data_IF_200538495438
#
_entry.id   IF_200538495438
#
_cell.length_a   1.000
_cell.length_b   1.000
_cell.length_c   1.000
_cell.angle_alpha   90.00
_cell.angle_beta   90.00
_cell.angle_gamma   90.00
#
_symmetry.space_group_name_H-M   'P 1'
#
loop_
_entity.id
_entity.type
_entity.pdbx_description
1 polymer ?
#
# COMPACT_ATOMS: atom_id res chain seq x y z
N UNK A 1 -10.79 -17.22 3.48
CA UNK A 1 -9.92 -16.77 2.42
C UNK A 1 -10.05 -15.58 1.89
N UNK A 2 -8.74 -14.82 1.64
CA UNK A 2 -8.51 -13.32 1.46
C UNK A 2 -9.07 -13.37 0.09
N UNK A 3 -9.95 -11.92 -0.55
CA UNK A 3 -10.43 -11.92 -1.64
C UNK A 3 -10.36 -10.24 -2.02
N UNK A 4 -9.76 -9.90 -3.11
CA UNK A 4 -9.74 -8.63 -3.67
C UNK A 4 -10.87 -7.71 -4.43
N UNK A 5 -11.60 -6.71 -4.45
CA UNK A 5 -11.93 -6.44 -5.30
C UNK A 5 -12.03 -4.49 -5.41
N UNK A 6 -12.82 -4.04 -6.50
CA UNK A 6 -12.51 -2.72 -6.65
C UNK A 6 -12.85 -1.74 -5.69
N UNK A 7 -11.96 -0.62 -4.80
CA UNK A 7 -12.05 -0.01 -3.50
C UNK A 7 -13.99 0.66 -3.98
N UNK A 8 -14.43 1.26 -3.17
CA UNK A 8 -15.93 1.98 -3.08
C UNK A 8 -15.94 2.67 -2.04
N UNK A 9 -16.38 3.88 -2.25
CA UNK A 9 -16.28 4.88 -1.44
C UNK A 9 -17.21 5.10 0.09
N UNK A 10 -18.10 4.17 0.33
CA UNK A 10 -18.44 3.28 1.23
C UNK A 10 -17.31 2.79 2.20
N UNK A 11 -16.59 2.40 1.97
CA UNK A 11 -15.60 1.76 1.78
C UNK A 11 -14.67 2.31 3.25
N UNK A 12 -14.64 4.05 2.83
CA UNK A 12 -13.41 5.15 3.64
C UNK A 12 -13.19 4.84 4.63
N UNK A 13 -14.79 4.72 5.70
CA UNK A 13 -15.23 5.63 6.66
C UNK A 13 -14.34 4.21 7.32
N UNK A 14 -14.50 2.93 7.03
CA UNK A 14 -13.75 1.96 7.43
C UNK A 14 -12.55 1.64 7.86
N UNK A 15 -11.79 1.98 6.41
CA UNK A 15 -10.74 1.93 5.95
C UNK A 15 -9.66 3.37 7.32
N UNK A 16 -10.37 4.04 6.74
CA UNK A 16 -9.83 5.41 7.88
C UNK A 16 -9.69 5.23 9.38
N UNK A 17 -10.29 4.41 10.19
CA UNK A 17 -10.85 4.06 11.10
C UNK A 17 -9.64 3.10 11.81
N UNK A 18 -8.76 2.68 10.97
CA UNK A 18 -8.16 1.64 11.16
C UNK A 18 -6.62 2.43 11.46
N UNK A 19 -6.50 3.68 11.20
CA UNK A 19 -5.37 4.59 11.31
C UNK A 19 -6.07 5.04 12.56
N UNK A 20 -4.87 5.10 14.14
CA UNK A 20 -5.40 5.48 15.45
C UNK A 20 -5.16 6.70 16.01
N UNK A 21 -3.97 7.14 15.64
CA UNK A 21 -3.59 8.08 15.63
C UNK A 21 -2.74 8.65 14.17
N UNK A 22 -1.87 10.49 14.39
CA UNK A 22 -1.13 10.55 13.73
C UNK A 22 -0.12 10.29 13.18
N UNK A 23 0.73 9.31 13.33
CA UNK A 23 2.34 9.08 13.16
C UNK A 23 1.94 7.61 12.08
N UNK A 24 0.50 6.42 12.42
CA UNK A 24 0.18 5.95 11.77
C UNK A 24 -0.56 6.21 10.41
N UNK A 25 -1.19 7.35 10.34
CA UNK A 25 -1.88 7.62 8.95
C UNK A 25 -0.43 8.34 8.36
N UNK A 26 0.12 9.09 9.20
CA UNK A 26 1.43 9.64 7.66
C UNK A 26 2.72 8.52 7.39
N UNK A 27 2.81 7.49 8.68
CA UNK A 27 3.31 6.37 8.11
C UNK A 27 2.91 5.12 6.76
N UNK A 28 1.28 5.77 6.68
CA UNK A 28 0.84 4.57 5.94
C UNK A 28 0.55 5.68 4.21
N UNK A 29 0.22 7.08 4.66
CA UNK A 29 0.15 7.79 3.41
C UNK A 29 1.36 8.87 2.93
N UNK A 30 2.31 8.89 3.80
CA UNK A 30 3.37 9.43 3.77
C UNK A 30 3.04 10.94 3.14
N UNK A 31 1.57 11.67 3.76
CA UNK A 31 1.55 12.95 3.26
C UNK A 31 0.60 13.08 2.03
N UNK A 32 0.30 11.97 1.63
CA UNK A 32 -0.42 12.27 0.04
C UNK A 32 -1.91 12.60 -0.04
N UNK A 33 -2.54 11.89 1.35
CA UNK A 33 -3.97 12.36 1.73
C UNK A 33 -4.55 13.36 2.30
N UNK A 34 -3.49 14.03 2.62
CA UNK A 34 -3.89 15.59 3.43
C UNK A 34 -3.64 15.32 4.86
N UNK A 35 -3.92 15.83 6.01
CA UNK A 35 -3.66 15.67 7.27
C UNK A 35 -4.32 14.86 8.48
N UNK A 36 -3.96 14.49 9.17
CA UNK A 36 -4.85 13.59 10.13
C UNK A 36 -5.41 14.48 10.74
N UNK A 37 -7.32 13.82 11.50
CA UNK A 37 -7.48 13.55 10.70
C UNK A 37 -8.25 13.07 9.67
N UNK A 38 -8.26 12.20 8.48
CA UNK A 38 -8.93 12.83 7.19
C UNK A 38 -10.42 12.11 6.89
N UNK A 39 -10.94 12.48 6.14
CA UNK A 39 -13.21 12.28 6.56
C UNK A 39 -12.76 11.36 5.00
N UNK A 40 -13.71 11.00 4.66
CA UNK A 40 -14.71 10.04 3.44
C UNK A 40 -14.30 11.47 2.78
N UNK A 41 -14.76 12.37 2.52
CA UNK A 41 -14.19 13.22 1.24
C UNK A 41 -13.41 13.15 0.55
N UNK A 42 -12.15 13.51 1.77
CA UNK A 42 -10.65 13.45 1.64
C UNK A 42 -9.70 12.36 0.88
N UNK A 43 -10.64 11.21 1.14
CA UNK A 43 -9.95 9.81 1.26
C UNK A 43 -10.25 9.36 -0.39
N UNK A 44 -9.80 10.28 -1.94
CA UNK A 44 -10.46 9.72 -3.13
C UNK A 44 -8.70 10.39 -3.75
N UNK A 45 -8.89 9.58 -4.97
CA UNK A 45 -8.17 9.22 -5.45
C UNK A 45 -7.60 9.73 -7.05
N UNK A 46 -6.50 9.91 -7.26
CA UNK A 46 -6.24 10.31 -8.98
C UNK A 46 -6.10 9.61 -9.93
N UNK A 47 -6.92 9.50 -11.04
CA UNK A 47 -7.41 8.19 -12.04
C UNK A 47 -5.95 7.54 -12.11
N UNK A 48 -5.14 7.70 -12.20
CA UNK A 48 -4.06 7.20 -11.91
C UNK A 48 -3.40 6.00 -11.44
N UNK A 49 -4.35 6.07 -9.89
CA UNK A 49 -4.13 4.68 -9.15
C UNK A 49 -5.44 3.85 -8.82
N UNK A 50 -5.33 2.68 -8.64
CA UNK A 50 -6.59 2.13 -8.90
C UNK A 50 -6.21 1.40 -7.64
N UNK A 51 -7.49 1.65 -6.94
CA UNK A 51 -7.92 1.65 -5.20
C UNK A 51 -8.56 -0.40 -5.25
N UNK A 52 -7.98 -1.01 -4.54
CA UNK A 52 -8.12 -1.77 -4.17
C UNK A 52 -8.49 -2.11 -2.79
N UNK A 53 -9.49 -2.76 -2.44
CA UNK A 53 -10.29 -3.50 -0.96
C UNK A 53 -10.30 -5.01 -1.18
N UNK A 54 -9.46 -5.24 0.11
CA UNK A 54 -9.73 -6.86 0.06
C UNK A 54 -10.45 -7.22 1.63
N UNK A 55 -10.79 -8.50 1.75
CA UNK A 55 -11.94 -8.83 1.79
C UNK A 55 -12.41 -10.31 2.34
N UNK A 56 -12.70 -10.57 3.66
CA UNK A 56 -12.80 -12.25 3.75
C UNK A 56 -14.36 -12.43 4.62
N UNK A 57 -14.75 -13.22 4.84
CA UNK A 57 -16.07 -13.58 5.90
C UNK A 57 -16.11 -12.54 7.12
N UNK A 58 -15.14 -12.18 7.42
CA UNK A 58 -15.35 -11.32 8.57
C UNK A 58 -15.66 -9.65 8.22
N UNK A 59 -15.71 -10.04 6.58
CA UNK A 59 -15.87 -8.17 6.44
C UNK A 59 -14.74 -7.18 5.88
N UNK A 60 -14.17 -6.13 5.61
CA UNK A 60 -13.46 -5.67 5.00
C UNK A 60 -12.05 -5.83 5.93
N UNK A 61 -11.43 -6.32 5.41
CA UNK A 61 -9.94 -6.50 6.42
C UNK A 61 -8.84 -5.91 5.29
N UNK A 62 -8.63 -5.06 4.57
CA UNK A 62 -7.20 -4.44 4.09
C UNK A 62 -7.61 -3.80 2.85
N UNK A 63 -6.66 -2.95 2.32
CA UNK A 63 -6.55 -1.82 0.99
C UNK A 63 -5.50 -1.42 0.91
N UNK A 64 -5.45 -1.54 -1.02
CA UNK A 64 -3.84 -0.81 -1.19
C UNK A 64 -4.21 -0.14 -2.63
N UNK A 65 -3.30 -0.10 -2.83
CA UNK A 65 -3.24 1.05 -4.66
C UNK A 65 -2.20 0.52 -5.34
N UNK A 66 -2.65 0.63 -7.23
CA UNK A 66 -1.55 0.21 -7.36
C UNK A 66 -1.82 1.29 -8.49
N UNK A 67 -0.85 2.38 -9.49
CA UNK A 67 -0.51 2.97 -9.42
C UNK A 67 0.26 2.80 -10.81
N UNK A 68 0.08 2.95 -12.38
CA UNK A 68 1.11 2.97 -13.00
C UNK A 68 1.74 4.52 -12.77
N UNK A 69 2.69 4.28 -13.21
CA UNK A 69 4.15 5.59 -13.24
C UNK A 69 3.83 6.10 -14.33
N UNK A 70 3.50 5.44 -15.90
CA UNK A 70 3.84 6.31 -16.64
C UNK A 70 2.95 5.42 -18.07
N UNK A 71 2.52 5.44 -19.02
CA UNK A 71 2.06 5.01 -19.68
C UNK A 71 2.26 3.76 -20.64
N UNK A 72 3.70 3.29 -20.31
CA UNK A 72 4.74 2.04 -20.43
C UNK A 72 3.80 0.88 -19.82
N UNK A 73 3.12 0.71 -18.92
CA UNK A 73 2.59 -0.23 -17.81
C UNK A 73 3.83 -1.12 -17.45
N UNK A 74 5.34 -0.65 -18.05
CA UNK A 74 6.33 -1.59 -17.46
C UNK A 74 6.10 -1.87 -15.95
N UNK A 75 6.21 -1.30 -15.01
CA UNK A 75 6.03 -0.82 -13.66
C UNK A 75 4.96 -0.36 -12.83
N UNK A 76 4.12 -1.50 -11.88
CA UNK A 76 3.36 -0.94 -11.12
C UNK A 76 3.75 0.02 -9.72
N UNK A 77 3.93 1.00 -9.32
CA UNK A 77 3.54 1.31 -7.77
C UNK A 77 2.46 0.38 -6.94
N UNK A 78 2.65 -0.63 -6.31
CA UNK A 78 2.19 -0.67 -4.93
C UNK A 78 2.18 0.47 -3.72
N UNK A 79 0.74 1.02 -3.72
CA UNK A 79 0.96 2.02 -2.46
C UNK A 79 0.20 1.66 -1.34
N UNK A 80 -0.16 3.05 -0.83
CA UNK A 80 -1.51 3.13 0.60
C UNK A 80 -2.10 1.79 1.35
N UNK A 81 -0.95 1.05 1.34
CA UNK A 81 -0.96 -0.62 1.84
C UNK A 81 -1.18 -0.55 3.56
N UNK A 82 -2.85 -1.15 3.54
CA UNK A 82 -3.10 -1.29 5.01
C UNK A 82 -4.07 -1.74 5.47
N UNK A 83 -3.91 -2.75 6.56
CA UNK A 83 -4.34 -4.40 6.91
C UNK A 83 -5.03 -3.95 8.12
N UNK A 84 -6.18 -4.14 8.48
CA UNK A 84 -7.02 -3.97 9.94
C UNK A 84 -6.67 -4.40 10.61
N UNK A 85 -6.24 -3.69 12.18
CA UNK A 85 -5.40 -3.91 13.28
C UNK A 85 -5.71 -5.45 13.90
N UNK A 86 -6.77 -5.55 13.92
CA UNK A 86 -6.88 -7.27 14.30
C UNK A 86 -6.88 -8.65 13.22
N UNK A 87 -6.18 -8.17 12.32
CA UNK A 87 -5.77 -9.17 11.33
C UNK A 87 -4.30 -8.83 11.18
N UNK A 88 -3.71 -7.93 11.65
CA UNK A 88 -1.84 -7.83 11.65
C UNK A 88 -1.21 -8.93 11.91
N UNK A 89 0.12 -9.20 11.52
CA UNK A 89 0.63 -10.51 11.97
C UNK A 89 0.12 -11.95 11.94
N UNK A 90 -0.95 -11.92 10.77
CA UNK A 90 -1.59 -13.14 10.61
C UNK A 90 -1.24 -14.06 9.35
N UNK A 91 -0.56 -13.26 8.15
CA UNK A 91 -0.59 -13.51 6.95
C UNK A 91 -1.54 -12.64 5.94
N UNK A 92 -2.45 -11.34 6.78
CA UNK A 92 -3.35 -11.17 5.69
C UNK A 92 -2.44 -10.24 4.79
N UNK A 93 -1.82 -9.26 5.09
CA UNK A 93 -1.00 -8.20 4.46
C UNK A 93 -0.20 -9.22 3.17
N UNK A 94 0.28 -10.26 3.32
CA UNK A 94 1.10 -10.83 2.69
C UNK A 94 0.21 -11.59 1.59
N UNK A 95 -1.24 -12.29 1.84
CA UNK A 95 -2.43 -12.78 1.02
C UNK A 95 -2.85 -12.19 0.06
N UNK A 96 -2.70 -10.41 0.69
CA UNK A 96 -3.88 -8.86 0.11
C UNK A 96 -2.69 -9.35 -1.37
N UNK A 97 -1.71 -8.70 -0.52
CA UNK A 97 -0.71 -8.28 -2.31
C UNK A 97 0.44 -9.25 -2.72
N UNK A 98 -0.21 -10.76 -2.19
CA UNK A 98 0.11 -11.83 -3.49
C UNK A 98 -0.87 -11.27 -4.07
N UNK A 99 -2.61 -11.59 -4.02
CA UNK A 99 -3.53 -10.89 -4.69
C UNK A 99 -3.29 -9.91 -6.13
N UNK A 100 -2.45 -8.43 -5.29
CA UNK A 100 -1.91 -7.57 -5.90
C UNK A 100 -1.17 -7.46 -7.05
N UNK A 101 -0.55 -8.44 -6.26
CA UNK A 101 0.63 -8.90 -7.59
C UNK A 101 0.28 -9.64 -8.89
N UNK A 102 -0.42 -10.75 -8.40
CA UNK A 102 -1.38 -11.44 -9.39
C UNK A 102 -2.17 -10.55 -10.73
N UNK A 103 -2.46 -9.52 -10.22
CA UNK A 103 -3.81 -9.05 -10.56
C UNK A 103 -2.03 -8.21 -11.56
N UNK A 104 -1.32 -7.07 -11.12
CA UNK A 104 -0.09 -6.56 -11.97
C UNK A 104 0.19 -6.96 -12.91
N UNK A 105 0.34 -8.80 -12.83
CA UNK A 105 1.25 -9.80 -13.28
C UNK A 105 0.76 -9.97 -14.77
N UNK A 106 -0.23 -10.84 -14.07
CA UNK A 106 -1.15 -11.99 -15.42
C UNK A 106 -2.62 -10.35 -15.92
N UNK A 107 -3.09 -9.76 -15.34
CA UNK A 107 -4.20 -9.28 -15.70
C UNK A 107 -3.63 -7.96 -16.71
N UNK A 108 -2.19 -7.37 -15.75
CA UNK A 108 -2.65 -5.78 -16.38
C UNK A 108 -0.84 -6.09 -17.60
N UNK A 109 0.21 -6.83 -17.03
CA UNK A 109 0.84 -7.31 -17.64
C UNK A 109 1.80 -6.92 -17.49
N UNK A 110 1.82 -6.49 -16.03
CA UNK A 110 3.46 -5.22 -15.64
C UNK A 110 4.73 -6.24 -15.61
N UNK A 111 6.04 -5.93 -16.07
CA UNK A 111 6.92 -6.40 -16.06
C UNK A 111 8.05 -6.53 -14.52
N UNK A 112 7.47 -5.62 -13.49
CA UNK A 112 7.58 -5.30 -12.00
C UNK A 112 6.91 -4.82 -11.75
N UNK A 113 6.86 -4.44 -10.13
CA UNK A 113 6.22 -4.18 -9.50
C UNK A 113 7.39 -3.36 -8.24
N UNK A 114 6.78 -2.27 -7.87
CA UNK A 114 7.88 -1.50 -6.27
C UNK A 114 6.92 -0.92 -5.82
N UNK A 115 7.56 -0.66 -4.40
CA UNK A 115 6.62 0.13 -3.38
C UNK A 115 7.65 0.98 -2.61
N UNK A 116 7.09 1.48 -1.34
CA UNK A 116 7.87 2.72 -0.99
C UNK A 116 7.78 2.29 0.77
N UNK A 117 8.50 1.62 1.62
CA UNK A 117 8.30 1.68 2.82
C UNK A 117 9.71 2.51 3.95
N UNK A 118 8.61 3.14 4.60
CA UNK A 118 9.79 4.27 5.68
C UNK A 118 10.64 3.07 6.59
N UNK A 119 12.01 3.60 6.91
CA UNK A 119 13.31 2.77 7.19
C UNK A 119 12.73 2.22 8.72
N UNK A 120 12.01 3.02 9.37
CA UNK A 120 11.39 3.07 10.75
C UNK A 120 9.83 2.13 10.98
N UNK A 121 9.34 1.52 9.47
CA UNK A 121 8.07 0.80 9.59
C UNK A 121 8.46 -0.62 9.08
N UNK A 122 9.14 -1.54 10.19
CA UNK A 122 10.02 -2.47 10.02
C UNK A 122 8.67 -3.80 9.57
N UNK A 123 7.34 -3.91 10.21
CA UNK A 123 6.53 -4.92 10.03
C UNK A 123 6.39 -4.42 8.75
N UNK A 124 5.82 -3.30 8.44
CA UNK A 124 5.72 -3.57 6.72
C UNK A 124 6.97 -4.26 5.91
N UNK A 125 8.31 -3.69 6.43
CA UNK A 125 9.37 -4.11 5.32
C UNK A 125 9.60 -5.53 5.47
N UNK A 126 9.07 -6.38 6.39
CA UNK A 126 9.15 -7.71 6.50
C UNK A 126 8.08 -8.49 6.07
N UNK A 127 7.12 -7.71 5.63
CA UNK A 127 5.66 -8.39 5.18
C UNK A 127 5.97 -8.58 3.51
N UNK A 128 6.64 -7.32 3.46
CA UNK A 128 6.96 -7.17 1.79
C UNK A 128 8.22 -8.08 1.32
N UNK A 129 8.76 -8.22 1.96
CA UNK A 129 9.97 -9.34 2.02
C UNK A 129 9.33 -10.63 1.74
N UNK A 130 8.32 -10.99 2.67
CA UNK A 130 7.62 -12.11 2.73
C UNK A 130 6.92 -12.69 1.42
N UNK A 131 6.48 -11.33 0.39
CA UNK A 131 6.05 -11.64 -0.27
C UNK A 131 6.68 -11.75 -1.81
N UNK A 132 7.92 -11.57 -1.46
CA UNK A 132 9.20 -11.42 -2.96
C UNK A 132 9.77 -10.11 -3.12
N UNK A 133 9.20 -8.97 -2.52
CA UNK A 133 10.10 -7.55 -3.00
C UNK A 133 11.27 -7.70 -2.20
N UNK A 134 12.52 -7.39 -2.70
CA UNK A 134 13.97 -7.00 -2.23
C UNK A 134 14.32 -5.64 -2.45
N UNK A 135 14.59 -5.09 -2.03
CA UNK A 135 15.72 -3.74 -1.67
C UNK A 135 15.93 -3.43 -3.04
N UNK A 136 15.51 -2.14 -3.74
CA UNK A 136 16.69 -1.54 -4.77
C UNK A 136 17.71 -1.00 -4.23
N UNK A 137 18.84 -0.46 -4.75
CA UNK A 137 19.59 0.48 -4.86
C UNK A 137 19.29 1.52 -3.70
N UNK A 138 20.48 1.80 -2.67
CA UNK A 138 20.24 2.51 -2.06
C UNK A 138 20.04 3.89 -2.03
N UNK A 139 20.22 4.64 -3.58
CA UNK A 139 20.10 5.93 -4.15
C UNK A 139 18.59 5.72 -4.76
N UNK A 140 17.80 4.86 -4.54
CA UNK A 140 16.33 5.11 -5.01
C UNK A 140 15.57 5.24 -3.44
N UNK A 141 16.33 5.33 -2.60
CA UNK A 141 15.48 5.53 -1.51
C UNK A 141 14.99 7.60 -1.20
N UNK A 142 14.12 7.85 -0.95
CA UNK A 142 13.26 8.92 -1.04
C UNK A 142 13.51 9.59 0.84
N UNK A 143 13.50 11.16 0.25
CA UNK A 143 13.52 11.72 2.14
C UNK A 143 12.47 12.56 2.14
N UNK A 144 11.38 12.70 3.08
CA UNK A 144 9.99 13.09 3.42
C UNK A 144 10.31 14.03 5.03
N UNK A 145 9.60 15.09 5.01
CA UNK A 145 9.48 15.74 6.05
C UNK A 145 8.21 15.47 6.76
N UNK A 146 8.29 14.22 7.66
CA UNK A 146 6.66 14.58 8.55
C UNK A 146 6.99 14.60 9.77
N UNK A 147 6.01 15.30 10.44
CA UNK A 147 5.91 15.92 11.52
C UNK A 147 6.96 16.22 12.34
N UNK A 148 7.76 17.21 11.44
CA UNK A 148 8.87 18.25 11.64
C UNK A 148 10.16 17.16 11.65
N UNK A 149 10.09 15.66 11.40
CA UNK A 149 11.49 14.77 11.19
C UNK A 149 11.42 14.51 10.14
N UNK A 150 12.83 14.43 9.30
CA UNK A 150 12.89 13.64 8.24
C UNK A 150 13.05 12.09 8.64
N UNK A 151 11.84 11.39 7.32
CA UNK A 151 12.27 9.73 7.27
C UNK A 151 12.63 9.80 6.17
N UNK A 152 13.36 8.35 6.05
CA UNK A 152 13.72 8.19 4.96
C UNK A 152 12.36 6.64 4.47
N UNK A 153 12.01 7.22 2.90
CA UNK A 153 11.34 5.61 2.64
C UNK A 153 12.70 4.92 1.32
N UNK A 154 12.39 3.44 1.42
CA UNK A 154 13.21 2.45 1.21
C UNK A 154 12.38 2.17 0.01
N UNK A 155 12.94 1.97 -1.49
CA UNK A 155 12.10 1.34 -2.73
C UNK A 155 12.64 0.09 -2.32
N UNK A 156 11.17 -0.81 -2.75
CA UNK A 156 11.15 -2.35 -2.97
C UNK A 156 11.02 -2.60 -4.22
N UNK A 157 11.35 -3.30 -4.82
CA UNK A 157 11.02 -4.26 -6.43
C UNK A 157 10.64 -5.59 -6.00
N UNK A 158 9.46 -5.87 -7.10
CA UNK A 158 9.56 -7.43 -7.58
C UNK A 158 9.34 -7.19 -9.14
N UNK A 159 9.88 -8.17 -9.36
CA UNK A 159 10.04 -8.33 -11.20
C UNK A 159 9.29 -9.83 -11.27
N UNK A 160 8.05 -9.76 -12.53
CA UNK A 160 7.75 -10.58 -13.10
C UNK A 160 8.47 -11.56 -13.76
N UNK A 161 8.85 -13.10 -13.25
CA UNK A 161 9.95 -13.76 -13.66
C UNK A 161 9.00 -14.92 -14.59
#
# INVERSE_FOLDING_TARGET
MIRIRPYKAADANTILSWCQDEKAFYQWTAGALGSYPSTQKEFCFVESLIPFTAFDETGIVGFFTLRNLDDSFDELRVGFVIVRPDKRGKGCGKDMLQLGLKFAFELYGAKKASLGVFAGNLPAYYCYKSVGFCDAPLDAAEKYCILGEEWTCKKLIVENI
#
